data_IF_282797581233
#
_entry.id   IF_282797581233
#
_cell.length_a   1.000
_cell.length_b   1.000
_cell.length_c   1.000
_cell.angle_alpha   90.00
_cell.angle_beta   90.00
_cell.angle_gamma   90.00
#
_symmetry.space_group_name_H-M   'P 1'
#
loop_
_entity.id
_entity.type
_entity.pdbx_description
1 polymer ?
#
# COMPACT_ATOMS: atom_id res chain seq x y z
N UNK A 1 -1.56 19.71 -0.09
CA UNK A 1 -1.52 17.99 -0.38
C UNK A 1 -2.68 17.11 -0.85
N UNK A 2 -3.16 16.50 -1.55
CA UNK A 2 -4.73 15.54 -1.73
C UNK A 2 -5.10 14.88 -0.45
N UNK A 3 -5.13 15.50 0.64
CA UNK A 3 -5.24 14.61 2.18
C UNK A 3 -4.17 13.46 2.22
N UNK A 4 -3.04 12.89 1.61
CA UNK A 4 -2.10 11.99 2.43
C UNK A 4 -1.15 12.84 2.69
N UNK A 5 -1.00 11.68 4.02
CA UNK A 5 0.18 12.21 5.11
C UNK A 5 1.21 11.06 5.53
N UNK A 6 2.21 11.54 5.54
CA UNK A 6 3.26 10.29 5.97
C UNK A 6 2.52 9.41 6.77
N UNK A 7 2.14 9.85 8.17
CA UNK A 7 1.88 9.47 9.47
C UNK A 7 0.78 8.57 9.29
N UNK A 8 -0.08 8.64 8.40
CA UNK A 8 -0.99 7.70 7.93
C UNK A 8 -0.78 6.63 6.80
N UNK A 9 0.99 6.26 6.45
CA UNK A 9 1.02 5.61 6.13
C UNK A 9 2.27 4.71 6.96
N UNK A 10 1.51 3.71 7.32
CA UNK A 10 2.96 2.17 8.61
C UNK A 10 3.04 1.22 7.16
N UNK A 11 4.52 0.59 7.43
CA UNK A 11 4.93 -0.51 7.20
C UNK A 11 4.36 -1.35 8.01
N UNK A 12 3.91 -2.48 7.73
CA UNK A 12 4.21 -3.89 9.01
C UNK A 12 4.53 -5.14 7.73
N UNK A 13 4.56 -5.82 8.70
CA UNK A 13 5.47 -7.31 8.49
C UNK A 13 4.18 -8.09 7.99
N UNK A 14 3.87 -9.40 7.06
CA UNK A 14 3.13 -10.13 7.50
C UNK A 14 3.78 -11.32 7.89
N UNK A 15 3.06 -12.49 7.99
CA UNK A 15 3.60 -13.58 8.60
C UNK A 15 4.76 -14.29 7.59
N UNK A 16 6.36 -14.61 8.01
CA UNK A 16 6.33 -14.54 7.14
C UNK A 16 7.62 -13.38 6.84
N UNK A 17 7.57 -12.47 7.50
CA UNK A 17 8.27 -11.37 7.22
C UNK A 17 8.17 -10.14 6.08
N UNK A 18 7.16 -10.59 5.01
CA UNK A 18 7.43 -9.71 3.72
C UNK A 18 6.21 -8.59 4.25
N UNK A 19 7.59 -7.22 3.74
CA UNK A 19 6.52 -6.17 4.32
C UNK A 19 5.42 -5.63 3.70
N UNK A 20 4.40 -4.58 4.18
CA UNK A 20 3.42 -3.96 3.32
C UNK A 20 3.16 -2.99 3.64
N UNK A 21 1.96 -2.21 3.39
CA UNK A 21 1.73 -1.15 4.32
C UNK A 21 -0.19 -1.00 4.57
N UNK A 22 -0.04 -0.73 5.75
CA UNK A 22 -1.39 -0.59 6.53
C UNK A 22 -1.45 1.05 6.62
N UNK A 23 -2.34 1.52 5.47
CA UNK A 23 -3.00 2.73 5.44
C UNK A 23 -4.00 3.04 6.27
N UNK A 24 -4.09 4.43 6.60
CA UNK A 24 -5.35 4.80 7.49
C UNK A 24 -5.38 6.50 6.73
N UNK A 25 -6.54 7.34 7.21
CA UNK A 25 -6.46 8.64 7.08
C UNK A 25 -6.60 8.82 6.24
N UNK A 26 -6.22 10.10 5.20
CA UNK A 26 -6.53 10.59 4.18
C UNK A 26 -5.34 9.35 2.75
N UNK A 27 -4.77 8.59 3.13
CA UNK A 27 -3.79 7.82 2.63
C UNK A 27 -4.93 6.73 2.26
N UNK A 28 -5.52 6.16 3.24
CA UNK A 28 -6.39 5.20 2.71
C UNK A 28 -7.59 5.56 1.92
N UNK A 29 -8.44 6.88 1.94
CA UNK A 29 -9.35 7.21 1.67
C UNK A 29 -8.50 7.51 0.10
N UNK A 30 -7.34 7.86 -0.19
CA UNK A 30 -6.79 8.09 -1.68
C UNK A 30 -6.76 6.90 -2.19
N UNK A 31 -6.24 5.83 -1.92
CA UNK A 31 -6.36 4.61 -1.82
C UNK A 31 -7.88 4.29 -2.99
N UNK A 32 -8.72 4.03 -1.76
CA UNK A 32 -10.23 4.25 -2.34
C UNK A 32 -10.19 4.83 -3.41
N UNK A 33 -10.45 5.81 -3.52
CA UNK A 33 -10.56 6.76 -4.55
C UNK A 33 -10.19 6.41 -5.80
N UNK A 34 -8.48 5.96 -6.09
CA UNK A 34 -8.29 5.64 -6.87
C UNK A 34 -8.45 4.04 -7.77
N UNK A 35 -8.94 3.44 -6.92
CA UNK A 35 -9.44 2.00 -6.89
C UNK A 35 -10.70 2.27 -7.75
N UNK A 36 -10.33 1.19 -8.94
CA UNK A 36 -11.55 0.86 -10.22
C UNK A 36 -12.89 0.26 -8.92
N UNK A 37 -13.87 0.50 -9.46
CA UNK A 37 -15.20 -0.01 -9.32
C UNK A 37 -15.12 -1.72 -9.67
N UNK A 38 -15.52 -2.32 -8.41
CA UNK A 38 -15.69 -3.86 -8.66
C UNK A 38 -13.65 -4.53 -8.38
N UNK A 39 -12.69 -3.82 -8.19
CA UNK A 39 -11.37 -3.86 -7.86
C UNK A 39 -11.11 -4.11 -6.41
N UNK A 40 -10.23 -4.39 -6.19
CA UNK A 40 -9.48 -4.32 -4.70
C UNK A 40 -7.85 -3.78 -4.90
N UNK A 41 -7.78 -2.82 -3.88
CA UNK A 41 -6.57 -2.57 -4.12
C UNK A 41 -5.34 -3.37 -3.42
N UNK A 42 -4.42 -3.38 -4.19
CA UNK A 42 -3.30 -4.76 -3.04
C UNK A 42 -1.73 -3.87 -3.11
N UNK A 43 -1.11 -3.81 -2.93
CA UNK A 43 0.16 -3.29 -2.54
C UNK A 43 1.31 -3.91 -2.09
N UNK A 44 2.13 -4.41 -3.24
CA UNK A 44 3.76 -5.12 -2.81
C UNK A 44 4.26 -3.48 -2.79
N UNK A 45 5.11 -4.29 -1.71
CA UNK A 45 6.42 -3.51 -0.55
C UNK A 45 7.10 -3.98 -0.66
N UNK A 46 8.76 -3.41 -1.74
CA UNK A 46 10.16 -4.19 -1.44
C UNK A 46 10.95 -3.02 -0.85
N UNK A 47 11.21 -3.25 0.11
CA UNK A 47 12.81 -2.26 0.67
C UNK A 47 14.29 -2.83 0.53
N UNK A 48 14.99 -2.04 0.54
CA UNK A 48 16.37 -2.50 0.71
C UNK A 48 17.60 -1.07 1.21
N UNK A 49 18.10 -0.91 2.02
CA UNK A 49 19.00 -0.13 2.37
C UNK A 49 20.68 -0.78 2.22
N UNK A 50 21.37 0.39 1.93
CA UNK A 50 22.83 0.14 1.32
C UNK A 50 23.33 1.67 1.96
N UNK A 51 24.59 1.60 2.51
CA UNK A 51 24.98 2.90 3.02
C UNK A 51 25.89 3.52 1.74
N UNK A 52 24.80 4.70 1.67
CA UNK A 52 24.60 5.90 2.38
C UNK A 52 22.93 5.61 2.35
N UNK A 53 22.54 4.80 1.03
CA UNK A 53 20.94 4.94 0.31
C UNK A 53 19.98 3.95 1.78
N UNK A 54 18.80 4.29 1.35
CA UNK A 54 17.68 3.38 1.60
C UNK A 54 16.92 3.46 0.36
N UNK A 55 16.06 2.55 -0.36
CA UNK A 55 15.19 2.58 -1.69
C UNK A 55 13.86 1.61 -0.71
N UNK A 56 12.81 2.10 -1.22
CA UNK A 56 11.47 1.38 -1.61
C UNK A 56 10.78 1.31 -2.80
N UNK A 57 10.66 0.40 -3.08
CA UNK A 57 9.29 0.06 -4.29
C UNK A 57 8.26 -0.03 -4.12
N UNK A 58 7.19 0.81 -4.18
CA UNK A 58 5.50 0.56 -4.42
C UNK A 58 5.09 0.13 -5.48
N UNK A 59 4.29 -0.62 -5.86
CA UNK A 59 3.68 -1.30 -6.56
C UNK A 59 2.37 -1.24 -5.72
N UNK A 60 0.84 -0.75 -6.59
CA UNK A 60 -0.33 -0.51 -6.02
C UNK A 60 -0.99 -0.98 -7.20
N UNK A 61 -1.77 -2.30 -7.61
CA UNK A 61 -2.32 -2.59 -8.21
C UNK A 61 -3.65 -3.13 -7.95
N UNK A 62 -4.71 -2.85 -8.60
CA UNK A 62 -6.31 -3.07 -8.89
C UNK A 62 -6.28 -4.54 -9.20
N UNK A 63 -6.77 -5.55 -8.35
CA UNK A 63 -7.15 -7.01 -8.63
C UNK A 63 -8.99 -6.83 -8.39
N UNK A 64 -9.52 -8.05 -9.59
CA UNK A 64 -11.04 -8.10 -9.29
C UNK A 64 -11.26 -8.80 -7.92
N UNK A 65 -12.28 -8.21 -7.64
CA UNK A 65 -13.08 -8.27 -6.12
C UNK A 65 -14.12 -9.22 -7.10
N UNK A 66 -12.91 -11.27 -5.91
CA UNK A 66 -13.83 -12.28 -6.19
C UNK A 66 -15.19 -12.15 -6.23
N UNK A 67 -15.69 -12.57 -7.18
CA UNK A 67 -17.57 -12.66 -7.55
C UNK A 67 -18.26 -13.24 -6.47
N UNK A 68 -18.73 -13.25 -5.28
CA UNK A 68 -18.93 -14.17 -4.10
C UNK A 68 -18.58 -14.62 -2.94
N UNK A 69 -18.05 -14.22 -2.26
CA UNK A 69 -17.97 -14.73 -1.14
C UNK A 69 -19.24 -14.99 0.33
#
# INVERSE_FOLDING_TARGET
SRGVFWRDMGVVNLPGGKPTLKLAGGALKRLEEITPPGHLADIHLTITDEFPLAQAIVIIYARPAAEGA
#
